data_IF_761350873178
#
_entry.id   IF_761350873178
#
_cell.length_a   1.000
_cell.length_b   1.000
_cell.length_c   1.000
_cell.angle_alpha   90.00
_cell.angle_beta   90.00
_cell.angle_gamma   90.00
#
_symmetry.space_group_name_H-M   'P 1'
#
loop_
_entity.id
_entity.type
_entity.pdbx_description
1 polymer ?
#
# COMPACT_ATOMS: atom_id res chain seq x y z
N UNK A 1 -20.92 24.91 -7.90
CA UNK A 1 -20.46 23.78 -6.74
C UNK A 1 -21.11 24.19 -5.57
N UNK A 2 -21.96 23.27 -4.89
CA UNK A 2 -22.52 23.62 -3.95
C UNK A 2 -21.18 23.10 -2.83
N UNK A 3 -20.97 23.98 -1.86
CA UNK A 3 -20.33 23.62 -1.12
C UNK A 3 -20.48 22.10 -0.07
N UNK A 4 -19.87 21.03 -0.39
CA UNK A 4 -20.36 19.86 0.90
C UNK A 4 -19.09 19.82 1.93
N UNK A 5 -19.89 20.11 3.12
CA UNK A 5 -19.00 19.50 4.26
C UNK A 5 -19.20 18.17 4.79
N UNK A 6 -18.23 17.89 4.99
CA UNK A 6 -18.19 15.81 5.02
C UNK A 6 -17.78 16.14 6.82
N UNK A 7 -17.94 15.29 7.59
CA UNK A 7 -17.90 15.02 9.20
C UNK A 7 -17.78 13.42 9.66
N UNK A 8 -16.32 13.37 9.99
CA UNK A 8 -15.94 11.97 10.17
C UNK A 8 -16.09 12.09 12.04
N UNK A 9 -16.85 10.97 12.18
CA UNK A 9 -17.04 10.98 13.54
C UNK A 9 -16.45 9.50 14.60
N UNK A 10 -15.92 10.02 15.52
CA UNK A 10 -15.17 8.82 15.77
C UNK A 10 -16.03 7.42 17.22
N UNK A 11 -15.95 7.00 17.18
CA UNK A 11 -16.96 6.21 18.06
C UNK A 11 -16.13 5.42 18.60
N UNK A 12 -16.42 6.08 20.12
CA UNK A 12 -15.73 5.31 21.57
C UNK A 12 -16.04 4.11 21.76
N UNK A 13 -15.83 3.22 21.78
CA UNK A 13 -15.74 1.53 22.52
C UNK A 13 -16.96 1.60 23.40
N UNK A 14 -17.43 2.62 24.22
CA UNK A 14 -18.89 2.11 25.24
C UNK A 14 -19.82 2.73 23.71
N UNK A 15 -19.85 3.34 22.81
CA UNK A 15 -20.75 3.35 21.92
C UNK A 15 -20.69 2.75 20.40
N UNK A 16 -19.25 1.82 20.52
CA UNK A 16 -19.61 0.96 19.37
C UNK A 16 -20.99 0.00 19.20
N UNK A 17 -21.45 -0.04 17.73
CA UNK A 17 -22.09 -1.04 17.45
C UNK A 17 -22.47 -2.39 17.78
N UNK A 18 -23.53 -2.87 18.76
CA UNK A 18 -23.05 -4.26 18.78
C UNK A 18 -22.83 -5.14 17.68
N UNK A 19 -23.56 -4.89 16.83
CA UNK A 19 -23.69 -5.28 15.55
C UNK A 19 -22.65 -4.97 14.45
N UNK A 20 -21.91 -5.13 13.25
CA UNK A 20 -21.69 -4.62 11.80
C UNK A 20 -22.20 -4.79 10.87
N UNK A 21 -23.54 -5.09 10.99
CA UNK A 21 -24.18 -4.74 9.97
C UNK A 21 -25.06 -3.25 9.20
N UNK A 22 -24.70 -2.96 8.09
CA UNK A 22 -24.48 -1.50 7.61
C UNK A 22 -23.20 -1.44 7.81
N UNK A 23 -22.14 -1.91 8.69
CA UNK A 23 -20.57 -1.17 8.58
C UNK A 23 -19.56 -2.08 7.28
N UNK A 24 -18.89 -1.94 6.96
CA UNK A 24 -18.15 -2.28 5.68
C UNK A 24 -16.70 -1.75 5.95
N UNK A 25 -15.27 -2.46 5.83
CA UNK A 25 -14.22 -2.10 6.17
C UNK A 25 -13.74 -1.15 4.66
N UNK A 26 -13.05 -0.22 4.35
CA UNK A 26 -12.62 0.69 3.50
C UNK A 26 -11.75 -0.07 2.59
N UNK A 27 -11.51 -1.15 2.90
CA UNK A 27 -10.93 -2.08 1.41
C UNK A 27 -12.19 -2.82 0.49
N UNK A 28 -12.79 -2.88 1.10
CA UNK A 28 -13.86 -3.91 0.56
C UNK A 28 -14.52 -2.43 0.06
N UNK A 29 -14.90 -1.47 0.60
CA UNK A 29 -15.97 -0.58 -0.03
C UNK A 29 -14.96 0.16 -0.97
N UNK A 30 -13.61 0.41 -1.28
CA UNK A 30 -12.84 0.92 -1.83
C UNK A 30 -12.94 0.29 -3.58
N UNK A 31 -13.15 -0.38 -3.57
CA UNK A 31 -13.67 -1.48 -4.82
C UNK A 31 -15.03 -1.37 -5.37
N UNK A 32 -16.41 -0.59 -4.18
CA UNK A 32 -17.85 -0.44 -4.77
C UNK A 32 -18.07 1.16 -5.29
N UNK A 33 -16.87 2.21 -5.04
CA UNK A 33 -17.04 3.07 -4.52
C UNK A 33 -16.40 4.21 -5.72
N UNK A 34 -16.50 5.25 -5.97
CA UNK A 34 -15.59 6.00 -7.32
C UNK A 34 -14.25 6.37 -6.23
N UNK A 35 -13.42 7.05 -7.43
CA UNK A 35 -12.55 7.31 -6.56
C UNK A 35 -12.02 8.68 -5.69
N UNK A 36 -13.12 9.13 -6.46
CA UNK A 36 -13.13 10.45 -5.45
C UNK A 36 -13.78 10.09 -4.11
N UNK A 37 -14.81 9.31 -3.60
CA UNK A 37 -15.07 8.62 -2.69
C UNK A 37 -13.87 7.77 -2.00
N UNK A 38 -13.43 7.10 -2.54
CA UNK A 38 -12.29 6.51 -2.18
C UNK A 38 -11.51 6.97 -1.07
N UNK A 39 -11.16 8.03 -1.92
CA UNK A 39 -9.82 9.43 -1.60
C UNK A 39 -10.01 9.68 -0.13
N UNK A 40 -11.73 10.29 -0.37
CA UNK A 40 -12.05 10.90 0.59
C UNK A 40 -12.23 10.20 2.37
N UNK A 41 -12.95 8.66 1.97
CA UNK A 41 -12.58 7.83 2.67
C UNK A 41 -11.71 6.91 3.40
N UNK A 42 -10.83 7.26 2.42
CA UNK A 42 -9.09 6.96 2.84
C UNK A 42 -8.51 8.38 3.75
N UNK A 43 -8.63 9.61 3.11
CA UNK A 43 -8.52 10.45 4.27
C UNK A 43 -8.87 10.62 6.30
N UNK A 44 -10.35 10.39 5.28
CA UNK A 44 -11.38 10.15 6.64
C UNK A 44 -10.78 9.18 7.45
N UNK A 45 -10.33 7.96 7.14
CA UNK A 45 -10.11 6.96 7.92
C UNK A 45 -8.26 7.37 8.59
N UNK A 46 -8.26 7.83 8.07
CA UNK A 46 -6.42 8.29 8.39
C UNK A 46 -6.90 9.42 9.62
N UNK A 47 -7.10 10.40 8.98
CA UNK A 47 -7.78 11.47 10.24
C UNK A 47 -8.12 10.82 11.46
N UNK A 48 -8.90 9.98 11.30
CA UNK A 48 -9.76 8.74 12.46
C UNK A 48 -8.64 8.51 13.06
N UNK A 49 -7.76 7.47 12.45
CA UNK A 49 -6.57 6.98 13.32
C UNK A 49 -5.45 7.92 13.91
N UNK A 50 -4.99 9.21 13.29
CA UNK A 50 -4.07 9.63 14.13
C UNK A 50 -5.02 10.32 15.52
N UNK A 51 -6.21 11.30 14.84
CA UNK A 51 -6.45 11.44 16.28
C UNK A 51 -7.08 10.33 17.19
N UNK A 52 -7.12 9.36 17.33
CA UNK A 52 -7.35 8.24 17.91
C UNK A 52 -6.18 8.19 19.05
N UNK A 53 -4.93 7.91 18.29
CA UNK A 53 -3.56 7.64 18.69
C UNK A 53 -2.94 8.82 19.29
N UNK A 54 -3.13 10.33 18.56
CA UNK A 54 -2.25 11.42 19.22
C UNK A 54 -3.04 12.31 20.38
N UNK A 55 -3.87 11.65 21.02
CA UNK A 55 -4.78 12.40 22.72
C UNK A 55 -3.65 13.09 23.17
N UNK A 56 -2.47 12.75 23.37
CA UNK A 56 -1.10 12.99 24.84
C UNK A 56 0.16 13.91 23.45
N UNK A 57 0.30 14.77 24.11
CA UNK A 57 1.61 15.82 23.57
C UNK A 57 2.84 14.62 23.72
N UNK A 58 3.17 14.50 22.51
CA UNK A 58 4.62 13.73 22.50
C UNK A 58 5.98 14.20 23.69
N UNK A 59 5.76 16.04 23.56
CA UNK A 59 6.38 16.69 24.00
C UNK A 59 6.66 16.37 25.37
N UNK A 60 5.29 16.53 25.98
CA UNK A 60 5.18 16.52 27.49
C UNK A 60 4.17 15.94 27.86
N UNK A 61 3.51 14.91 27.14
CA UNK A 61 2.82 13.48 27.55
C UNK A 61 1.07 14.25 28.55
N UNK A 62 0.82 16.18 28.18
CA UNK A 62 -0.52 16.37 28.44
C UNK A 62 -1.30 16.39 27.51
N UNK A 63 -2.62 16.45 28.09
CA UNK A 63 -3.21 16.11 26.86
C UNK A 63 -3.42 16.87 25.66
N UNK A 64 -3.74 16.61 24.77
CA UNK A 64 -4.18 17.14 23.29
C UNK A 64 -5.36 17.92 23.26
N UNK A 65 -5.74 18.61 22.29
CA UNK A 65 -6.70 18.99 21.83
C UNK A 65 -7.13 19.36 20.23
N UNK A 66 -8.19 18.92 20.04
CA UNK A 66 -8.76 19.42 18.30
C UNK A 66 -8.37 20.93 18.00
N UNK A 67 -7.94 21.30 16.89
CA UNK A 67 -7.88 22.71 16.25
C UNK A 67 -7.94 23.05 14.46
N UNK A 68 -7.98 23.92 14.37
CA UNK A 68 -8.06 23.65 12.87
C UNK A 68 -9.14 23.32 12.12
N UNK A 69 -10.17 23.15 12.61
CA UNK A 69 -11.23 21.74 11.65
C UNK A 69 -10.75 20.51 11.89
N UNK A 70 -10.32 20.01 12.50
CA UNK A 70 -9.57 18.70 12.63
C UNK A 70 -8.66 18.70 12.01
N UNK A 71 -7.53 19.58 11.67
CA UNK A 71 -6.39 19.55 10.76
C UNK A 71 -4.99 19.28 11.67
N UNK A 72 -5.01 19.78 13.13
CA UNK A 72 -3.99 19.84 13.97
C UNK A 72 -5.00 19.45 15.34
N UNK A 73 -3.73 19.13 15.87
CA UNK A 73 -4.00 18.63 17.13
C UNK A 73 -3.07 19.99 18.52
N UNK A 74 -3.51 20.43 19.71
CA UNK A 74 -2.92 21.22 19.99
C UNK A 74 -2.03 20.81 21.61
N UNK A 75 -1.30 20.77 22.34
CA UNK A 75 -0.90 20.74 23.61
C UNK A 75 -2.09 21.22 24.27
N UNK A 76 -2.32 21.33 25.48
CA UNK A 76 -3.41 21.63 26.37
C UNK A 76 -2.54 22.05 27.69
N UNK A 77 -0.81 21.64 27.75
CA UNK A 77 -0.38 22.64 28.64
C UNK A 77 0.73 23.60 28.09
N UNK A 78 0.06 25.15 28.88
CA UNK A 78 0.17 26.45 28.28
C UNK A 78 1.71 26.75 28.15
N UNK A 79 2.28 25.90 28.74
CA UNK A 79 3.90 25.82 28.64
C UNK A 79 4.75 25.08 27.82
N UNK A 80 3.80 24.49 27.55
CA UNK A 80 4.65 23.40 26.28
C UNK A 80 4.03 24.12 24.99
N UNK A 81 2.40 24.28 24.69
CA UNK A 81 1.67 24.51 23.41
C UNK A 81 2.19 24.12 21.99
N UNK A 82 2.69 22.69 22.38
CA UNK A 82 3.12 21.89 20.82
C UNK A 82 2.31 21.79 20.25
N UNK A 83 2.37 21.87 18.56
CA UNK A 83 1.34 22.07 17.80
C UNK A 83 1.75 20.50 17.04
N UNK A 84 0.61 19.31 16.63
CA UNK A 84 0.67 18.12 16.36
C UNK A 84 0.47 18.28 14.84
N UNK A 85 0.95 17.54 13.86
CA UNK A 85 0.38 17.44 12.66
C UNK A 85 -0.03 16.12 12.25
N UNK A 86 -0.91 15.60 11.52
CA UNK A 86 -1.08 14.28 10.91
C UNK A 86 0.17 13.51 10.54
N UNK A 87 0.46 12.33 11.08
CA UNK A 87 1.60 11.65 10.43
C UNK A 87 1.02 10.25 9.37
N UNK A 88 1.67 10.67 8.47
CA UNK A 88 2.39 9.43 7.40
C UNK A 88 3.59 8.84 7.48
N UNK A 89 3.48 7.18 7.73
CA UNK A 89 4.76 7.03 7.44
C UNK A 89 5.36 6.44 6.44
N UNK A 90 5.99 6.66 5.69
CA UNK A 90 6.85 6.27 4.46
C UNK A 90 6.77 4.92 4.31
N UNK A 91 6.77 4.16 3.43
CA UNK A 91 7.00 3.11 2.78
C UNK A 91 7.21 2.99 1.62
N UNK A 92 8.54 2.00 1.22
CA UNK A 92 8.46 1.46 -0.47
C UNK A 92 8.26 0.12 -0.42
N UNK A 93 7.83 0.26 -1.82
CA UNK A 93 6.87 -1.39 -2.39
C UNK A 93 7.42 -1.46 -3.91
N UNK A 94 8.32 -2.40 -3.87
CA UNK A 94 9.38 -3.11 -5.22
C UNK A 94 8.90 -3.73 -5.84
N UNK A 95 8.46 -3.60 -7.35
CA UNK A 95 8.48 -4.94 -8.45
C UNK A 95 10.22 -5.02 -8.82
N UNK A 96 10.98 -5.89 -8.32
CA UNK A 96 12.34 -6.45 -8.49
C UNK A 96 12.27 -7.44 -9.68
N UNK A 97 12.94 -7.01 -10.83
CA UNK A 97 13.06 -7.47 -11.84
C UNK A 97 14.26 -8.10 -12.09
N UNK A 98 14.54 -9.34 -13.58
CA UNK A 98 15.52 -10.00 -13.75
C UNK A 98 15.13 -10.52 -14.98
N UNK A 99 15.70 -9.58 -16.27
CA UNK A 99 15.02 -10.90 -17.27
C UNK A 99 13.73 -10.10 -17.74
N UNK A 100 12.95 -11.30 -18.26
CA UNK A 100 11.30 -11.65 -18.39
C UNK A 100 10.83 -11.71 -17.03
N UNK A 101 11.62 -11.88 -15.95
CA UNK A 101 10.97 -12.27 -14.47
C UNK A 101 10.77 -11.55 -13.43
N UNK A 102 9.89 -11.40 -12.64
CA UNK A 102 9.70 -10.75 -11.46
C UNK A 102 9.41 -11.34 -10.21
N UNK A 103 10.03 -10.97 -9.28
CA UNK A 103 10.17 -11.43 -7.92
C UNK A 103 9.07 -11.61 -7.05
N UNK A 104 8.70 -12.23 -6.35
CA UNK A 104 7.06 -12.11 -5.40
C UNK A 104 7.46 -12.67 -4.18
N UNK A 105 7.11 -12.25 -3.20
CA UNK A 105 7.07 -12.21 -1.83
C UNK A 105 5.90 -13.19 -0.93
N UNK A 106 5.76 -13.94 0.08
CA UNK A 106 4.44 -14.28 0.59
C UNK A 106 4.74 -14.33 1.95
N UNK A 107 3.74 -13.84 2.52
CA UNK A 107 3.95 -13.54 4.44
C UNK A 107 3.49 -14.66 4.78
N UNK A 108 3.65 -15.39 5.58
CA UNK A 108 3.16 -16.79 6.68
C UNK A 108 1.55 -16.35 6.78
N UNK A 109 1.23 -15.10 7.03
CA UNK A 109 -0.39 -15.02 7.44
C UNK A 109 -1.20 -14.93 6.12
N UNK A 110 -0.50 -15.41 4.94
CA UNK A 110 -1.60 -14.82 3.93
C UNK A 110 -1.71 -16.24 3.10
N UNK A 111 -2.88 -16.61 2.94
CA UNK A 111 -3.59 -18.05 1.79
C UNK A 111 -1.66 -18.53 1.32
N UNK A 112 -1.68 -19.43 0.92
CA UNK A 112 -0.96 -20.14 0.22
C UNK A 112 -0.32 -19.71 -1.54
N UNK A 113 -1.46 -19.09 -2.16
CA UNK A 113 -1.20 -19.19 -3.24
C UNK A 113 -1.18 -17.27 -3.34
N UNK A 114 -1.08 -17.15 -1.95
CA UNK A 114 -1.27 -15.29 -2.39
C UNK A 114 0.36 -14.43 -1.92
N UNK A 115 0.37 -13.84 -3.37
CA UNK A 115 1.63 -13.39 -3.70
C UNK A 115 1.73 -11.79 -3.81
N UNK A 116 2.88 -11.23 -3.37
CA UNK A 116 3.13 -9.33 -3.60
C UNK A 116 4.12 -9.48 -3.65
N UNK A 117 4.29 -7.99 -4.37
CA UNK A 117 6.08 -7.24 -4.91
C UNK A 117 6.48 -6.98 -2.98
N UNK A 118 7.77 -6.68 -3.21
CA UNK A 118 8.54 -6.77 -1.68
C UNK A 118 7.94 -5.21 -0.93
N UNK A 119 7.50 -5.18 0.24
CA UNK A 119 7.65 -4.29 0.78
C UNK A 119 8.00 -3.87 2.28
N UNK A 120 8.79 -2.55 2.33
CA UNK A 120 8.90 -1.75 3.93
C UNK A 120 9.03 -0.67 4.32
N UNK A 121 9.29 -0.30 5.66
CA UNK A 121 9.28 1.05 5.65
C UNK A 121 10.72 1.86 5.61
N UNK A 122 10.42 2.98 5.00
CA UNK A 122 12.04 3.83 5.23
C UNK A 122 12.20 4.06 6.55
N UNK A 123 13.64 3.93 6.99
CA UNK A 123 13.89 3.98 8.06
C UNK A 123 14.16 5.80 8.57
N UNK A 124 14.65 6.20 10.15
CA UNK A 124 14.83 7.46 10.11
C UNK A 124 16.26 7.69 9.47
N UNK A 125 16.43 8.51 8.33
CA UNK A 125 17.58 8.86 8.01
C UNK A 125 18.15 8.14 6.52
N UNK A 126 17.28 7.62 6.25
CA UNK A 126 17.13 6.56 4.95
C UNK A 126 16.49 7.51 3.84
N UNK A 127 16.91 7.29 2.53
CA UNK A 127 16.28 7.48 0.99
C UNK A 127 15.50 6.41 0.89
N UNK A 128 14.30 6.41 -0.06
CA UNK A 128 13.47 5.90 -0.09
C UNK A 128 14.57 4.91 -0.94
N UNK A 129 14.61 4.83 -2.21
CA UNK A 129 16.08 4.23 -2.87
C UNK A 129 16.70 3.31 -2.15
N UNK A 130 17.27 3.95 -1.00
CA UNK A 130 18.23 2.89 0.02
C UNK A 130 17.09 1.89 0.73
N UNK A 131 16.44 2.56 1.04
CA UNK A 131 15.05 1.29 2.01
C UNK A 131 14.95 0.15 0.80
N UNK A 132 14.73 0.36 -1.05
CA UNK A 132 14.37 -0.25 -1.54
C UNK A 132 15.76 -1.47 -2.15
N UNK A 133 16.33 -1.20 -1.71
CA UNK A 133 17.71 -1.69 -1.36
C UNK A 133 17.67 -2.69 -0.13
N UNK A 134 17.59 -1.76 1.01
CA UNK A 134 17.52 -2.55 2.25
C UNK A 134 16.66 -3.94 2.38
N UNK A 135 15.73 -3.27 2.16
CA UNK A 135 14.27 -4.23 2.44
C UNK A 135 14.30 -5.27 1.14
N UNK A 136 14.73 -5.27 0.40
CA UNK A 136 15.02 -6.21 -0.91
C UNK A 136 15.81 -7.46 -0.54
N UNK A 137 16.89 -6.85 -0.11
CA UNK A 137 18.23 -7.55 0.77
C UNK A 137 18.14 -8.28 1.91
N UNK A 138 17.46 -8.01 2.62
CA UNK A 138 17.00 -8.21 4.03
C UNK A 138 15.65 -9.58 3.51
N UNK A 139 14.82 -9.03 3.09
CA UNK A 139 13.68 -9.86 3.11
C UNK A 139 13.75 -11.42 1.94
N UNK A 140 15.17 -10.91 0.78
CA UNK A 140 15.06 -11.95 -0.31
C UNK A 140 16.62 -12.61 -0.18
N UNK A 141 17.55 -11.43 -0.09
CA UNK A 141 18.68 -11.75 -0.38
C UNK A 141 19.33 -10.98 -2.05
N UNK A 142 18.67 -10.55 -2.25
CA UNK A 142 18.87 -9.78 -4.16
C UNK A 142 19.14 -9.27 -4.27
N UNK A 143 20.40 -8.52 -4.55
CA UNK A 143 21.03 -7.38 -4.66
C UNK A 143 20.45 -6.35 -5.96
N UNK A 144 19.79 -5.33 -5.13
CA UNK A 144 19.64 -3.91 -6.52
C UNK A 144 20.43 -3.29 -7.27
N UNK A 145 20.56 -3.23 -8.44
CA UNK A 145 21.19 -2.50 -9.23
C UNK A 145 20.79 -1.21 -9.21
N UNK A 146 19.73 -1.12 -9.41
CA UNK A 146 19.02 0.34 -10.02
C UNK A 146 17.56 0.39 -9.38
N UNK A 147 16.86 1.51 -9.10
CA UNK A 147 15.62 1.47 -8.32
C UNK A 147 15.14 3.09 -9.41
N UNK A 148 14.13 2.81 -9.70
CA UNK A 148 13.27 3.51 -10.29
C UNK A 148 12.21 3.83 -9.89
N UNK A 149 11.25 5.20 -9.14
CA UNK A 149 10.22 5.45 -8.89
C UNK A 149 9.13 5.21 -9.91
N UNK A 150 7.77 5.01 -9.01
CA UNK A 150 6.72 4.86 -10.30
C UNK A 150 5.69 5.40 -10.13
N UNK A 151 5.20 5.22 -8.45
CA UNK A 151 4.17 6.27 -8.18
C UNK A 151 3.66 6.02 -6.64
N UNK A 152 3.14 6.99 -6.01
CA UNK A 152 2.67 6.73 -4.74
C UNK A 152 1.61 6.41 -4.68
N UNK A 153 0.96 5.96 -3.57
CA UNK A 153 -0.60 5.50 -3.31
C UNK A 153 -0.85 5.96 -1.07
N UNK A 154 -1.44 6.41 -0.56
CA UNK A 154 -2.31 6.92 0.35
C UNK A 154 -2.74 5.38 0.83
N UNK A 155 -2.20 5.07 2.42
CA UNK A 155 -2.77 3.61 2.29
C UNK A 155 -2.76 3.49 4.12
N UNK A 156 -4.03 3.84 4.62
CA UNK A 156 -4.33 4.31 5.54
C UNK A 156 -4.74 3.31 6.52
N UNK A 157 -4.06 2.10 6.32
CA UNK A 157 -4.12 0.86 7.39
C UNK A 157 -2.67 0.71 7.78
N UNK A 158 -1.81 1.94 9.20
CA UNK A 158 -3.07 2.78 9.80
C UNK A 158 -2.93 4.11 8.94
N UNK A 159 -1.80 4.09 8.80
CA UNK A 159 -1.25 5.81 7.99
C UNK A 159 -0.01 5.87 7.05
N UNK A 160 0.01 4.88 6.24
CA UNK A 160 1.23 4.65 5.50
C UNK A 160 0.85 5.48 4.04
N UNK A 161 2.39 6.11 3.71
CA UNK A 161 2.32 6.27 2.24
C UNK A 161 3.23 5.22 1.38
N UNK A 162 2.83 4.71 0.45
CA UNK A 162 3.45 3.74 0.01
C UNK A 162 4.34 4.43 -1.60
N UNK A 163 5.24 4.16 -1.38
CA UNK A 163 6.37 5.13 -2.50
C UNK A 163 6.64 3.47 -3.60
N UNK A 164 5.96 3.55 -4.73
CA UNK A 164 6.10 2.42 -5.69
C UNK A 164 7.53 2.49 -6.38
N UNK A 165 8.17 1.35 -6.72
CA UNK A 165 9.40 1.18 -7.31
C UNK A 165 9.65 0.11 -8.65
N UNK A 166 9.76 0.22 -9.58
CA UNK A 166 10.43 -0.86 -10.03
C UNK A 166 11.71 -0.94 -9.84
N UNK A 167 12.59 -2.07 -9.81
CA UNK A 167 14.12 -2.19 -9.52
C UNK A 167 14.51 -3.47 -10.12
N UNK A 168 16.31 -3.11 -10.65
CA UNK A 168 17.05 -4.38 -11.13
C UNK A 168 17.55 -4.94 -10.55
N UNK A 169 17.48 -6.30 -10.90
CA UNK A 169 18.72 -7.55 -9.53
C UNK A 169 19.25 -7.62 -10.18
N UNK A 170 20.79 -7.11 -9.58
CA UNK A 170 21.75 -8.18 -9.98
C UNK A 170 22.54 -9.29 -9.62
N UNK A 171 21.32 -10.18 -8.95
CA UNK A 171 21.80 -11.93 -8.30
C UNK A 171 20.03 -12.36 -8.60
N UNK A 172 19.96 -13.64 -8.79
CA UNK A 172 19.11 -14.64 -8.56
C UNK A 172 18.61 -15.18 -7.46
N UNK A 173 19.31 -15.62 -6.77
CA UNK A 173 19.73 -16.32 -5.57
C UNK A 173 18.72 -16.01 -4.36
N UNK A 174 17.08 -16.14 -4.21
CA UNK A 174 16.74 -16.09 -3.06
C UNK A 174 17.54 -16.81 -2.18
N UNK A 175 17.64 -16.08 -0.70
CA UNK A 175 17.64 -16.82 0.77
C UNK A 175 16.87 -15.60 1.37
N UNK A 176 16.11 -16.09 1.89
CA UNK A 176 15.23 -16.00 3.24
C UNK A 176 15.64 -15.88 4.36
N UNK A 177 16.29 -14.39 5.40
CA UNK A 177 16.90 -14.30 5.69
C UNK A 177 16.18 -14.12 7.44
N UNK A 178 15.19 -13.17 7.05
CA UNK A 178 14.50 -12.38 8.46
C UNK A 178 13.13 -12.82 8.85
N UNK A 179 12.88 -14.57 8.38
CA UNK A 179 11.55 -14.73 8.44
C UNK A 179 10.29 -13.80 7.99
N UNK A 180 10.46 -12.47 7.86
CA UNK A 180 9.47 -11.86 7.36
C UNK A 180 7.84 -12.65 6.16
N UNK A 181 9.21 -13.28 5.29
CA UNK A 181 8.88 -14.30 4.07
C UNK A 181 9.01 -15.64 4.72
N UNK A 182 7.47 -16.43 4.21
CA UNK A 182 7.60 -18.12 4.41
C UNK A 182 8.30 -18.13 2.99
N UNK A 183 7.95 -17.78 2.06
CA UNK A 183 8.07 -18.35 0.77
C UNK A 183 8.18 -16.84 -1.05
N UNK A 184 9.55 -17.31 -1.60
CA UNK A 184 9.92 -16.45 -2.75
C UNK A 184 9.98 -16.39 -3.64
N UNK A 185 9.94 -16.24 -4.80
CA UNK A 185 9.89 -16.47 -6.12
C UNK A 185 9.83 -15.97 -7.21
N UNK A 186 11.21 -16.16 -8.24
CA UNK A 186 10.65 -15.42 -9.81
C UNK A 186 9.80 -16.23 -10.28
N UNK A 187 8.70 -15.38 -11.18
CA UNK A 187 7.83 -16.11 -12.04
C UNK A 187 8.45 -14.98 -13.64
N UNK A 188 8.27 -15.72 -14.60
CA UNK A 188 8.26 -15.13 -15.60
C UNK A 188 6.33 -14.62 -16.22
N UNK A 189 6.29 -14.14 -16.83
CA UNK A 189 4.66 -13.72 -17.54
C UNK A 189 4.18 -14.50 -18.11
N UNK A 190 4.65 -15.55 -18.71
CA UNK A 190 3.79 -16.66 -18.96
C UNK A 190 3.67 -17.77 -17.65
N UNK A 191 4.54 -17.65 -16.80
CA UNK A 191 4.20 -18.58 -15.18
C UNK A 191 3.32 -18.13 -14.66
N UNK A 192 3.18 -16.63 -14.71
CA UNK A 192 2.12 -15.87 -13.77
C UNK A 192 1.18 -16.27 -14.36
N UNK A 193 0.65 -16.19 -15.73
CA UNK A 193 -0.74 -16.77 -16.67
C UNK A 193 -0.88 -17.98 -16.40
N UNK A 194 -0.34 -19.27 -16.08
CA UNK A 194 -0.07 -20.74 -16.05
C UNK A 194 -0.87 -20.74 -14.49
N UNK A 195 0.19 -20.01 -13.44
CA UNK A 195 -0.33 -20.50 -12.09
C UNK A 195 -1.50 -19.42 -11.43
N UNK A 196 -1.93 -18.42 -12.65
CA UNK A 196 -2.98 -18.16 -11.82
C UNK A 196 -4.43 -18.77 -12.54
N UNK A 197 -4.29 -19.28 -13.59
CA UNK A 197 -5.20 -20.06 -14.38
C UNK A 197 -5.21 -21.67 -13.84
N UNK A 198 -4.25 -21.87 -12.92
CA UNK A 198 -4.70 -22.59 -11.84
C UNK A 198 -4.53 -23.00 -10.43
N UNK A 199 -4.79 -21.53 -10.32
CA UNK A 199 -5.11 -21.18 -8.84
C UNK A 199 -4.09 -21.35 -7.88
N UNK A 200 -2.45 -21.00 -8.26
CA UNK A 200 -1.64 -21.58 -8.07
C UNK A 200 -1.00 -19.68 -7.51
N UNK A 201 -1.59 -19.30 -7.95
CA UNK A 201 -1.07 -17.46 -8.06
C UNK A 201 -2.34 -16.39 -7.78
N UNK A 202 -2.26 -15.92 -6.93
CA UNK A 202 -3.59 -14.70 -6.29
C UNK A 202 -2.65 -13.16 -6.24
N UNK A 203 -2.63 -12.33 -7.07
CA UNK A 203 -2.01 -11.11 -7.65
C UNK A 203 -2.57 -10.35 -6.24
N UNK A 204 -1.83 -9.26 -6.00
CA UNK A 204 -2.73 -8.26 -4.78
C UNK A 204 -3.79 -7.79 -5.43
N UNK A 205 -4.78 -7.43 -4.65
CA UNK A 205 -5.98 -6.75 -5.14
C UNK A 205 -5.96 -5.31 -5.96
N UNK A 206 -6.73 -5.12 -7.17
CA UNK A 206 -6.41 -4.01 -7.93
C UNK A 206 -6.59 -2.47 -7.07
N UNK A 207 -6.99 -2.50 -6.29
CA UNK A 207 -7.04 -1.10 -5.72
C UNK A 207 -5.78 -1.01 -4.44
N UNK A 208 -4.48 -1.98 -4.73
CA UNK A 208 -3.00 -1.55 -4.21
C UNK A 208 -1.92 -1.57 -5.36
N UNK A 209 -1.43 -0.35 -5.21
CA UNK A 209 -0.24 -0.13 -6.05
C UNK A 209 0.96 -1.36 -6.27
N UNK A 210 1.03 -2.18 -5.85
CA UNK A 210 1.72 -3.50 -6.19
C UNK A 210 1.25 -4.02 -7.17
N UNK A 211 -0.44 -3.98 -7.29
CA UNK A 211 -1.24 -4.65 -8.52
C UNK A 211 -0.67 -4.28 -9.54
N UNK A 212 -0.86 -2.39 -9.32
CA UNK A 212 -0.30 -1.68 -10.74
C UNK A 212 1.16 -1.61 -11.01
N UNK A 213 2.12 -2.21 -10.02
CA UNK A 213 3.68 -2.25 -10.05
C UNK A 213 3.68 -3.59 -11.24
N UNK A 214 2.67 -4.59 -10.80
CA UNK A 214 2.46 -5.87 -11.48
C UNK A 214 1.89 -5.78 -12.77
N UNK A 215 1.03 -4.64 -13.08
CA UNK A 215 0.34 -4.48 -14.21
C UNK A 215 1.36 -3.84 -15.28
N UNK A 216 2.14 -2.86 -14.82
CA UNK A 216 2.96 -2.16 -15.56
C UNK A 216 3.76 -2.55 -16.37
N UNK A 217 4.64 -3.35 -15.33
CA UNK A 217 5.62 -4.61 -15.88
C UNK A 217 5.18 -5.68 -16.75
N UNK A 218 3.72 -6.23 -16.28
CA UNK A 218 3.27 -7.25 -17.73
C UNK A 218 3.34 -6.82 -18.67
N UNK A 219 2.41 -5.77 -18.75
CA UNK A 219 1.82 -4.78 -20.02
C UNK A 219 3.38 -4.41 -21.04
N UNK A 220 4.59 -3.80 -19.96
CA UNK A 220 5.57 -3.48 -21.22
C UNK A 220 5.67 -4.05 -21.73
N UNK A 221 6.23 -5.88 -21.82
CA UNK A 221 6.52 -6.28 -23.16
C UNK A 221 5.54 -6.82 -24.35
N UNK A 222 4.39 -5.99 -24.02
CA UNK A 222 3.12 -5.77 -25.09
C UNK A 222 3.95 -4.85 -26.31
N UNK A 223 4.33 -3.98 -25.51
CA UNK A 223 4.59 -2.75 -26.73
C UNK A 223 5.37 -2.96 -27.54
N UNK A 224 6.04 -3.83 -27.15
CA UNK A 224 7.37 -4.66 -28.72
C UNK A 224 6.96 -5.01 -29.69
N UNK A 225 5.64 -5.80 -29.48
CA UNK A 225 4.80 -6.50 -30.45
C UNK A 225 2.62 -6.24 -30.30
N UNK A 226 2.58 -5.26 -30.95
CA UNK A 226 1.37 -4.87 -31.10
C UNK A 226 0.62 -4.20 -30.34
N UNK A 227 -0.90 -3.80 -30.34
CA UNK A 227 -1.45 -2.79 -29.46
C UNK A 227 -2.69 -3.40 -28.91
N UNK A 228 -2.53 -4.79 -28.75
CA UNK A 228 -3.73 -5.71 -27.37
C UNK A 228 -3.00 -5.82 -25.50
N UNK A 229 -3.02 -5.22 -24.87
CA UNK A 229 -2.92 -5.85 -23.94
C UNK A 229 -2.91 -7.22 -23.37
N UNK A 230 -1.87 -7.63 -22.89
CA UNK A 230 -1.27 -9.31 -22.92
C UNK A 230 -2.16 -9.64 -21.39
N UNK A 231 -1.88 -8.56 -20.02
CA UNK A 231 -2.44 -9.17 -18.76
C UNK A 231 -3.54 -10.11 -18.69
N UNK A 232 -3.57 -11.64 -17.91
CA UNK A 232 -4.70 -12.10 -18.61
C UNK A 232 -6.15 -11.64 -18.01
N UNK A 233 -6.88 -12.09 -18.90
CA UNK A 233 -8.73 -11.68 -18.86
C UNK A 233 -8.71 -11.14 -17.31
N UNK A 234 -8.64 -12.02 -16.74
CA UNK A 234 -9.10 -12.37 -15.47
C UNK A 234 -9.07 -10.67 -14.36
N UNK A 235 -7.62 -10.24 -14.75
CA UNK A 235 -7.21 -8.68 -13.91
C UNK A 235 -8.19 -7.82 -14.56
N UNK A 236 -8.19 -7.53 -16.24
CA UNK A 236 -8.95 -6.72 -16.69
C UNK A 236 -10.27 -6.55 -16.50
N UNK A 237 -11.00 -7.30 -15.89
CA UNK A 237 -12.51 -7.76 -15.73
C UNK A 237 -12.60 -7.51 -14.18
N UNK A 238 -11.97 -7.07 -12.92
CA UNK A 238 -11.89 -5.97 -11.85
C UNK A 238 -11.49 -4.75 -12.61
N UNK A 239 -10.59 -4.37 -13.07
CA UNK A 239 -10.17 -2.79 -13.70
C UNK A 239 -11.80 -2.65 -14.46
N UNK A 240 -12.13 -3.09 -15.08
CA UNK A 240 -13.10 -2.45 -15.90
C UNK A 240 -14.67 -2.51 -15.24
N UNK A 241 -14.72 -3.43 -14.79
CA UNK A 241 -15.50 -3.27 -13.19
C UNK A 241 -16.13 -2.13 -12.48
N UNK A 242 -14.71 -1.56 -12.01
CA UNK A 242 -14.57 -0.32 -11.14
C UNK A 242 -14.67 0.88 -11.72
N UNK A 243 -14.83 1.11 -12.93
CA UNK A 243 -15.09 2.20 -13.95
C UNK A 243 -13.43 3.17 -13.59
N UNK A 244 -12.28 2.53 -13.56
CA UNK A 244 -11.33 3.22 -13.13
C UNK A 244 -10.71 4.12 -14.77
N UNK A 245 -10.76 4.87 -15.21
CA UNK A 245 -10.43 5.56 -16.26
C UNK A 245 -9.03 5.99 -15.45
N UNK A 246 -7.84 5.93 -16.26
CA UNK A 246 -6.67 6.74 -15.91
C UNK A 246 -6.36 8.17 -14.95
N UNK A 247 -5.87 7.93 -13.78
CA UNK A 247 -4.80 8.86 -13.76
C UNK A 247 -3.29 8.72 -14.07
#
# INVERSE_FOLDING_TARGET
EEDITYYVALLLDRNRPKTTEGFAGLRTLAREVSNAQATLLSYAQAMAAWHHRYRFCSSCGSATHIDQGGHIRLCSEAQCGETHYPRTDPAIIVLVQREDRALFGRKPEWPSNRYSTIAGFVEPGESAEQAVVREVAEETGIDVTAARYHSSQPWPFPGSLMLGYHAEAGNDRISLNDHELEDALWLSREEITIRMDQGLFVPPPSISISFRLIEDWFDQAASCSSQESRFPFTLRRFCQKSGVENF
#
